data_IF_545177779667
#
_entry.id   IF_545177779667
#
_cell.length_a   1.000
_cell.length_b   1.000
_cell.length_c   1.000
_cell.angle_alpha   90.00
_cell.angle_beta   90.00
_cell.angle_gamma   90.00
#
_symmetry.space_group_name_H-M   'P 1'
#
loop_
_entity.id
_entity.type
_entity.pdbx_description
1 polymer ?
#
# COMPACT_ATOMS: atom_id res chain seq x y z
N UNK A 1 4.14 -20.90 10.38
CA UNK A 1 5.03 -19.82 11.09
C UNK A 1 3.94 -19.52 11.90
N UNK A 2 3.91 -19.24 13.35
CA UNK A 2 3.00 -19.24 14.45
C UNK A 2 3.09 -17.75 14.83
N UNK A 3 1.98 -16.99 14.63
CA UNK A 3 2.07 -15.57 15.00
C UNK A 3 2.27 -15.48 16.80
N UNK A 4 3.01 -14.53 17.16
CA UNK A 4 3.69 -13.94 18.14
C UNK A 4 2.91 -13.00 18.69
N UNK A 5 2.47 -13.58 20.03
CA UNK A 5 0.92 -12.84 20.70
C UNK A 5 1.75 -11.62 21.25
N UNK A 6 3.12 -11.58 21.78
CA UNK A 6 3.60 -11.04 22.29
C UNK A 6 4.38 -9.94 21.56
N UNK A 7 3.98 -9.89 20.33
CA UNK A 7 4.48 -8.84 19.14
C UNK A 7 2.83 -7.76 19.15
N UNK A 8 2.14 -8.19 18.80
CA UNK A 8 0.16 -8.39 18.92
C UNK A 8 -0.22 -7.34 20.15
N UNK A 9 0.36 -7.79 21.29
CA UNK A 9 -0.20 -6.69 22.79
C UNK A 9 0.98 -5.48 22.76
N UNK A 10 2.23 -5.92 22.64
CA UNK A 10 3.29 -4.50 22.28
C UNK A 10 3.01 -3.46 20.90
N UNK A 11 2.37 -3.44 20.19
CA UNK A 11 1.74 -3.05 19.19
C UNK A 11 0.55 -2.33 19.59
N UNK A 12 -0.33 -3.13 20.17
CA UNK A 12 -1.66 -2.29 21.25
C UNK A 12 -1.09 -1.50 22.15
N UNK A 13 -0.08 -2.06 22.74
CA UNK A 13 0.24 -0.81 23.86
C UNK A 13 0.83 0.20 23.63
N UNK A 14 1.06 0.76 22.10
CA UNK A 14 2.26 1.69 22.14
C UNK A 14 1.24 3.05 21.20
N UNK A 15 0.03 2.68 20.68
CA UNK A 15 -0.76 4.11 20.15
C UNK A 15 -2.74 3.59 20.28
N UNK A 16 -3.22 4.52 20.41
CA UNK A 16 -4.52 4.74 20.65
C UNK A 16 -5.00 4.21 19.84
N UNK A 17 -6.58 4.55 19.64
CA UNK A 17 -7.94 3.60 19.02
C UNK A 17 -7.79 3.24 17.12
N UNK A 18 -6.83 3.46 16.90
CA UNK A 18 -6.77 2.91 15.02
C UNK A 18 -6.22 1.36 14.93
N UNK A 19 -7.35 0.71 15.21
CA UNK A 19 -6.77 -0.55 15.08
C UNK A 19 -7.46 -0.47 13.59
N UNK A 20 -6.98 -0.27 12.61
CA UNK A 20 -7.83 -0.59 11.24
C UNK A 20 -8.12 -1.67 10.89
N UNK A 21 -9.41 -1.67 11.03
CA UNK A 21 -10.21 -3.37 10.81
C UNK A 21 -9.39 -3.74 9.35
N UNK A 22 -9.07 -5.28 9.24
CA UNK A 22 -8.70 -5.18 7.84
C UNK A 22 -10.01 -5.38 7.15
N UNK A 23 -10.28 -4.86 5.98
CA UNK A 23 -11.57 -4.84 5.39
C UNK A 23 -11.69 -6.44 5.06
N UNK A 24 -12.86 -6.85 5.44
CA UNK A 24 -13.14 -8.15 5.59
C UNK A 24 -13.68 -8.89 4.17
N UNK A 25 -13.40 -7.92 2.95
CA UNK A 25 -13.39 -7.98 1.50
C UNK A 25 -12.38 -7.05 0.61
N UNK A 26 -11.31 -7.60 0.59
CA UNK A 26 -10.45 -6.74 -0.99
C UNK A 26 -10.68 -7.96 -2.09
N UNK A 27 -11.56 -7.61 -2.94
CA UNK A 27 -11.21 -8.17 -4.53
C UNK A 27 -9.99 -8.60 -5.09
N UNK A 28 -9.53 -9.85 -5.23
CA UNK A 28 -8.28 -10.10 -6.35
C UNK A 28 -8.40 -8.97 -7.56
N UNK A 29 -7.31 -7.70 -7.77
CA UNK A 29 -6.92 -7.43 -8.22
C UNK A 29 -5.46 -7.28 -9.49
N UNK A 30 -5.96 -7.91 -10.51
CA UNK A 30 -4.91 -8.00 -11.78
C UNK A 30 -4.74 -6.74 -12.69
N UNK A 31 -3.62 -6.25 -12.24
CA UNK A 31 -3.08 -4.87 -13.00
C UNK A 31 -2.05 -5.26 -14.09
N UNK A 32 -2.29 -4.60 -15.30
CA UNK A 32 -0.91 -5.19 -16.13
C UNK A 32 -0.45 -3.90 -16.12
N UNK A 33 0.92 -3.97 -15.88
CA UNK A 33 2.44 -2.93 -15.75
C UNK A 33 2.58 -2.47 -17.36
N UNK A 34 2.38 -1.05 -17.40
CA UNK A 34 2.60 -0.56 -18.65
C UNK A 34 3.87 0.26 -18.83
N UNK A 35 4.80 -0.04 -18.76
CA UNK A 35 5.86 0.69 -19.00
C UNK A 35 6.68 -0.21 -17.81
N UNK A 36 7.82 0.15 -17.84
CA UNK A 36 9.36 0.20 -16.55
C UNK A 36 9.08 0.72 -14.92
N UNK A 37 8.34 1.37 -15.31
CA UNK A 37 8.46 2.43 -13.91
C UNK A 37 6.27 2.87 -13.19
N UNK A 38 6.29 2.08 -12.68
CA UNK A 38 4.68 2.29 -12.08
C UNK A 38 4.85 3.09 -10.53
N UNK A 39 4.28 4.13 -10.28
CA UNK A 39 3.57 4.66 -8.95
C UNK A 39 2.65 3.85 -8.20
N UNK A 40 2.40 3.54 -7.32
CA UNK A 40 1.84 3.42 -6.45
C UNK A 40 1.18 3.99 -5.17
N UNK A 41 0.50 4.75 -5.38
CA UNK A 41 -0.34 5.13 -3.88
C UNK A 41 -1.74 5.39 -4.21
N UNK A 42 -2.65 6.88 -3.40
CA UNK A 42 -3.61 7.54 -3.39
C UNK A 42 -3.73 8.08 -4.46
N UNK A 43 -4.65 8.24 -5.10
CA UNK A 43 -4.71 9.40 -6.43
C UNK A 43 -5.25 10.58 -5.36
N UNK A 44 -4.93 11.99 -5.50
CA UNK A 44 -5.57 12.99 -4.31
C UNK A 44 -5.15 14.36 -6.31
N UNK A 45 -6.25 14.58 -6.13
CA UNK A 45 -6.47 15.73 -6.93
C UNK A 45 -5.43 17.56 -6.83
N UNK A 46 -5.74 17.58 -5.69
CA UNK A 46 -5.11 18.53 -4.51
C UNK A 46 -3.60 18.34 -4.87
N UNK A 47 -3.14 17.47 -4.99
CA UNK A 47 -1.27 17.48 -5.35
C UNK A 47 -1.18 17.45 -6.08
N UNK A 48 -2.05 17.43 -7.53
CA UNK A 48 -2.08 16.54 -8.29
C UNK A 48 -0.97 15.31 -9.29
N UNK A 49 -1.74 14.65 -8.37
CA UNK A 49 -0.92 12.83 -8.31
C UNK A 49 -1.65 11.78 -8.81
N UNK A 50 -1.57 11.54 -10.01
CA UNK A 50 -2.04 10.29 -10.34
C UNK A 50 -1.81 8.94 -10.27
N UNK A 51 -1.77 8.04 -9.18
CA UNK A 51 -0.87 6.84 -9.47
C UNK A 51 -1.30 5.65 -10.37
N UNK A 52 -0.11 5.06 -11.15
CA UNK A 52 -0.62 4.12 -11.69
C UNK A 52 -1.21 2.60 -11.40
N UNK A 53 -1.04 2.73 -10.21
CA UNK A 53 -1.89 1.82 -9.39
C UNK A 53 -2.26 2.20 -8.29
N UNK A 54 -3.81 3.38 -8.35
CA UNK A 54 -4.28 3.32 -7.19
C UNK A 54 -5.07 1.97 -6.00
N UNK A 55 -4.63 2.82 -5.04
CA UNK A 55 -5.13 1.58 -3.68
C UNK A 55 -5.65 2.64 -3.11
N UNK A 56 -5.87 3.55 -3.17
CA UNK A 56 -6.65 4.64 -2.30
C UNK A 56 -8.33 4.48 -2.83
N UNK A 57 -8.72 3.52 -3.63
CA UNK A 57 -10.01 3.12 -4.54
C UNK A 57 -10.76 2.24 -3.31
N UNK A 58 -11.79 2.21 -3.39
CA UNK A 58 -12.83 1.12 -2.47
C UNK A 58 -12.91 -0.11 -2.63
N UNK A 59 -12.03 -0.55 -1.16
CA UNK A 59 -11.94 0.05 0.48
C UNK A 59 -10.77 0.75 0.42
N UNK A 60 -11.11 1.63 0.48
CA UNK A 60 -10.15 2.71 1.01
C UNK A 60 -8.82 2.12 2.03
N UNK A 61 -7.66 2.01 2.23
CA UNK A 61 -6.32 1.75 2.90
C UNK A 61 -5.98 3.23 2.96
N UNK A 62 -6.31 3.58 4.61
CA UNK A 62 -5.98 4.73 5.27
C UNK A 62 -4.59 5.08 5.34
N UNK A 63 -3.54 3.67 5.95
CA UNK A 63 -2.54 3.12 5.51
C UNK A 63 -1.44 3.88 4.07
N UNK A 64 -2.16 3.82 2.94
CA UNK A 64 -1.89 4.42 1.79
C UNK A 64 -1.56 5.94 1.99
N UNK A 65 -0.53 6.17 1.37
CA UNK A 65 0.53 7.76 0.79
C UNK A 65 -0.32 7.85 -0.08
N UNK A 66 -0.08 9.14 -0.58
CA UNK A 66 -0.33 9.65 -2.03
C UNK A 66 0.64 9.21 -3.12
N UNK A 67 2.26 9.01 -2.60
CA UNK A 67 3.04 8.71 -3.05
C UNK A 67 4.06 7.59 -2.67
N UNK A 68 3.21 6.19 -2.34
CA UNK A 68 3.71 5.26 -1.28
C UNK A 68 4.30 4.89 -1.87
N UNK A 69 5.07 3.94 -2.91
CA UNK A 69 5.96 3.04 -3.13
C UNK A 69 6.05 3.27 -4.90
N UNK A 70 7.08 2.70 -5.75
CA UNK A 70 7.70 2.62 -7.00
C UNK A 70 8.00 1.61 -7.56
N UNK A 71 7.48 0.60 -8.13
CA UNK A 71 7.64 -0.83 -9.02
C UNK A 71 8.52 -0.45 -10.14
N UNK A 72 9.61 -0.80 -10.38
CA UNK A 72 10.09 -0.94 -11.69
C UNK A 72 10.40 -2.23 -11.93
N UNK A 73 10.40 -2.65 -13.26
CA UNK A 73 10.35 -3.94 -14.45
C UNK A 73 11.86 -3.58 -14.85
N UNK A 74 13.06 -4.18 -14.81
CA UNK A 74 14.15 -4.77 -15.31
C UNK A 74 14.28 -5.82 -15.89
N UNK A 75 15.25 -6.07 -16.75
CA UNK A 75 15.55 -7.29 -17.26
C UNK A 75 16.02 -8.31 -16.24
N UNK A 76 16.58 -8.22 -15.34
CA UNK A 76 16.95 -8.51 -13.78
C UNK A 76 15.99 -9.55 -13.30
N UNK A 77 14.67 -8.65 -13.84
CA UNK A 77 13.39 -8.75 -12.62
C UNK A 77 12.43 -7.44 -12.16
N UNK A 78 11.71 -7.85 -11.42
CA UNK A 78 10.74 -6.57 -10.71
C UNK A 78 11.45 -6.28 -9.41
N UNK A 79 11.47 -4.78 -9.04
CA UNK A 79 11.97 -4.44 -7.57
C UNK A 79 10.87 -3.14 -7.24
N UNK A 80 10.57 -3.49 -6.06
CA UNK A 80 9.54 -2.75 -5.53
C UNK A 80 10.53 -1.53 -4.44
N UNK A 81 10.45 0.19 -4.37
CA UNK A 81 10.42 0.77 -3.63
C UNK A 81 9.87 1.83 -2.97
N UNK A 82 10.10 0.99 -1.50
CA UNK A 82 9.11 2.35 -0.77
C UNK A 82 9.44 4.25 -0.67
N UNK A 83 8.72 4.85 -0.85
CA UNK A 83 8.67 6.13 -0.92
C UNK A 83 8.84 7.02 0.46
N UNK A 84 9.27 6.14 1.65
CA UNK A 84 8.95 6.53 3.16
C UNK A 84 7.77 7.21 3.28
N UNK A 85 6.65 6.76 3.21
CA UNK A 85 5.25 6.88 3.77
C UNK A 85 4.72 7.27 5.62
#
# INVERSE_FOLDING_TARGET
MTADRDFYERVLARGGPDTVELPRFFPERRITLEGNTTLIGRHNHEQGVEPQIDLGIHPVDRGVSTQHAVLRVRDSGLTITDLGS
#
